data_IF_866508136362
#
_entry.id   IF_866508136362
#
_cell.length_a   1.000
_cell.length_b   1.000
_cell.length_c   1.000
_cell.angle_alpha   90.00
_cell.angle_beta   90.00
_cell.angle_gamma   90.00
#
_symmetry.space_group_name_H-M   'P 1'
#
loop_
_entity.id
_entity.type
_entity.pdbx_description
1 polymer ?
#
# COMPACT_ATOMS: atom_id res chain seq x y z
N UNK A 1 10.04 7.54 -20.93
CA UNK A 1 9.33 8.49 -20.38
C UNK A 1 9.04 8.02 -19.00
N UNK A 2 9.19 8.29 -17.66
CA UNK A 2 8.89 8.31 -16.59
C UNK A 2 8.69 6.90 -15.04
N UNK A 3 10.14 6.74 -14.61
CA UNK A 3 9.31 5.91 -13.40
C UNK A 3 8.72 4.60 -13.11
N UNK A 4 9.62 4.07 -13.72
CA UNK A 4 8.73 2.60 -12.49
C UNK A 4 9.95 2.47 -11.26
N UNK A 5 10.25 3.73 -10.86
CA UNK A 5 10.59 3.70 -9.49
C UNK A 5 10.01 2.59 -8.23
N UNK A 6 9.99 2.32 -7.59
CA UNK A 6 9.64 0.72 -7.48
C UNK A 6 8.74 0.94 -6.16
N UNK A 7 7.35 0.35 -6.60
CA UNK A 7 6.23 -0.17 -5.58
C UNK A 7 6.73 -0.84 -4.24
N UNK A 8 8.13 -1.11 -4.39
CA UNK A 8 8.94 -1.80 -3.04
C UNK A 8 10.12 -0.88 -2.14
N UNK A 9 10.51 0.72 -3.17
CA UNK A 9 10.97 1.31 -1.84
C UNK A 9 10.08 1.73 -1.19
N UNK A 10 8.82 2.42 -1.66
CA UNK A 10 7.33 2.58 -0.50
C UNK A 10 7.56 1.72 0.82
N UNK A 11 7.29 0.48 0.58
CA UNK A 11 7.23 -0.82 1.59
C UNK A 11 8.73 -1.06 2.09
N UNK A 12 9.89 -0.65 1.93
CA UNK A 12 11.07 0.05 2.64
C UNK A 12 10.71 1.05 3.56
N UNK A 13 10.32 1.82 3.30
CA UNK A 13 9.67 3.11 4.01
C UNK A 13 8.67 3.23 5.27
N UNK A 14 8.41 2.01 5.29
CA UNK A 14 7.67 1.47 6.36
C UNK A 14 8.05 1.24 7.84
N UNK A 15 7.21 2.28 8.54
CA UNK A 15 8.14 2.19 9.91
C UNK A 15 8.18 0.76 10.72
N UNK A 16 6.60 0.50 10.45
CA UNK A 16 5.91 -0.62 11.10
C UNK A 16 5.05 -1.42 10.12
N UNK A 17 4.79 -2.83 10.39
CA UNK A 17 3.52 -3.61 9.19
C UNK A 17 3.36 -4.56 10.07
N UNK A 18 1.80 -4.68 10.04
CA UNK A 18 0.96 -4.90 10.47
C UNK A 18 0.20 -5.94 9.98
N UNK A 19 0.10 -7.49 10.24
CA UNK A 19 -0.40 -8.46 9.66
C UNK A 19 -2.32 -8.17 10.16
N UNK A 20 -3.04 -8.11 9.13
CA UNK A 20 -4.36 -8.03 9.64
C UNK A 20 -5.12 -9.63 8.98
N UNK A 21 -6.49 -9.56 9.36
CA UNK A 21 -6.90 -11.03 8.83
C UNK A 21 -7.55 -10.97 7.17
N UNK A 22 -7.40 -9.78 6.78
CA UNK A 22 -7.77 -9.48 5.33
C UNK A 22 -6.84 -8.68 4.49
N UNK A 23 -5.52 -8.97 4.99
CA UNK A 23 -4.64 -7.93 4.27
C UNK A 23 -3.42 -7.29 5.57
N UNK A 24 -2.83 -6.35 5.28
CA UNK A 24 -1.62 -5.40 6.40
C UNK A 24 -2.33 -3.61 6.16
N UNK A 25 -1.99 -3.47 7.40
CA UNK A 25 -1.48 -2.42 7.77
C UNK A 25 -0.12 -1.40 7.61
N UNK A 26 0.75 -0.78 7.21
CA UNK A 26 1.79 0.32 7.06
C UNK A 26 1.50 1.32 8.04
N UNK A 27 2.29 1.42 8.67
CA UNK A 27 3.15 2.55 9.25
C UNK A 27 3.96 3.96 8.15
N UNK A 28 3.37 4.98 8.34
CA UNK A 28 4.72 6.04 7.29
C UNK A 28 4.73 7.35 8.53
N UNK A 29 6.02 7.83 8.59
CA UNK A 29 5.91 8.92 8.81
C UNK A 29 5.08 10.19 7.79
N UNK A 30 4.56 11.18 8.31
CA UNK A 30 3.34 12.37 7.85
C UNK A 30 4.21 13.29 6.64
N UNK A 31 5.27 12.85 6.04
CA UNK A 31 5.90 13.49 4.94
C UNK A 31 4.54 13.53 4.07
N UNK A 32 5.32 15.07 2.90
CA UNK A 32 4.73 15.36 1.95
C UNK A 32 4.78 14.12 0.61
N UNK A 33 6.42 13.41 0.67
CA UNK A 33 6.75 12.63 0.05
C UNK A 33 6.29 11.35 0.49
N UNK A 34 6.27 10.72 1.09
CA UNK A 34 5.06 9.67 1.41
C UNK A 34 3.72 9.76 0.63
N UNK A 35 2.89 10.75 1.74
CA UNK A 35 1.88 10.69 1.08
C UNK A 35 1.65 11.21 -0.61
N UNK A 36 2.80 11.50 -1.15
CA UNK A 36 2.04 11.58 -2.80
C UNK A 36 3.06 10.39 -3.41
N UNK A 37 3.98 9.66 -2.90
CA UNK A 37 3.95 7.97 -2.60
C UNK A 37 2.93 7.26 -3.01
N UNK A 38 2.34 6.71 -1.79
CA UNK A 38 1.23 6.70 -0.99
C UNK A 38 0.14 6.56 -2.89
N UNK A 39 -0.17 8.05 -2.59
CA UNK A 39 -1.81 7.97 -3.63
C UNK A 39 -1.12 7.54 -5.00
N UNK A 40 -0.03 8.24 -5.37
CA UNK A 40 0.28 7.58 -6.87
C UNK A 40 0.44 6.07 -6.44
N UNK A 41 1.09 4.99 -5.75
CA UNK A 41 0.44 3.66 -5.50
C UNK A 41 -1.10 3.11 -5.64
N UNK A 42 -1.94 3.87 -4.79
CA UNK A 42 -3.07 3.67 -5.22
C UNK A 42 -3.95 3.94 -6.33
N UNK A 43 -3.41 5.11 -7.08
CA UNK A 43 -3.45 5.56 -7.94
C UNK A 43 -3.60 4.11 -9.49
N UNK A 44 -2.27 3.82 -9.05
CA UNK A 44 -2.03 2.71 -10.26
C UNK A 44 -2.81 1.48 -9.90
N UNK A 45 -3.00 0.94 -8.72
CA UNK A 45 -3.04 -0.33 -8.24
C UNK A 45 -4.90 -0.40 -8.19
N UNK A 46 -5.66 0.47 -8.00
CA UNK A 46 -7.02 0.84 -8.41
C UNK A 46 -7.43 0.16 -10.04
N UNK A 47 -6.20 0.41 -10.77
CA UNK A 47 -6.56 0.34 -12.06
C UNK A 47 -6.26 -1.13 -12.09
N UNK A 48 -5.41 -1.52 -11.97
CA UNK A 48 -4.69 -3.49 -11.96
C UNK A 48 -5.52 -4.58 -11.14
N UNK A 49 -5.63 -3.96 -10.24
CA UNK A 49 -6.47 -4.51 -9.19
C UNK A 49 -7.48 -3.95 -8.33
N UNK A 50 -8.62 -4.70 -8.83
CA UNK A 50 -9.92 -3.46 -8.95
C UNK A 50 -10.59 -4.23 -7.28
N UNK A 51 -10.18 -5.32 -7.36
CA UNK A 51 -11.05 -5.68 -5.69
C UNK A 51 -10.09 -5.85 -4.41
N UNK A 52 -8.82 -4.88 -4.81
CA UNK A 52 -8.59 -4.49 -3.13
C UNK A 52 -8.83 -3.39 -2.33
N UNK A 53 -9.39 -3.05 -1.39
CA UNK A 53 -9.70 -1.68 -0.54
C UNK A 53 -8.31 -1.07 -0.20
N UNK A 54 -8.26 0.16 -0.41
CA UNK A 54 -7.12 1.18 0.05
C UNK A 54 -8.44 2.24 1.37
N UNK A 55 -7.31 2.27 2.38
CA UNK A 55 -7.44 3.40 3.67
C UNK A 55 -6.45 4.02 3.97
N UNK A 56 -6.12 5.17 4.36
CA UNK A 56 -5.38 6.08 4.44
C UNK A 56 -6.14 7.00 5.77
N UNK A 57 -5.44 7.03 6.87
CA UNK A 57 -6.10 6.90 7.83
C UNK A 57 -4.32 8.26 8.31
N UNK A 58 -4.86 9.42 9.10
CA UNK A 58 -4.04 10.48 9.65
C UNK A 58 -3.99 10.11 11.03
N UNK A 59 -3.01 10.26 11.64
CA UNK A 59 -2.76 10.21 13.58
C UNK A 59 -3.20 11.72 13.85
N UNK A 60 -3.87 12.00 14.96
CA UNK A 60 -4.06 13.55 15.38
C UNK A 60 -2.66 13.56 15.47
N UNK A 61 -2.81 15.06 15.55
CA UNK A 61 -1.40 15.97 15.99
C UNK A 61 -0.25 16.08 15.19
N UNK A 62 -0.85 15.67 13.92
CA UNK A 62 0.50 15.81 12.78
C UNK A 62 1.46 14.27 13.28
N UNK A 63 0.66 13.70 13.61
CA UNK A 63 0.61 11.59 13.76
C UNK A 63 1.55 11.10 12.26
N UNK A 64 1.76 9.79 12.95
CA UNK A 64 1.90 9.14 11.62
C UNK A 64 0.89 8.73 10.71
N UNK A 65 1.04 8.19 9.05
CA UNK A 65 0.27 7.56 8.90
C UNK A 65 0.15 6.31 8.49
N UNK A 66 -1.12 5.81 8.36
CA UNK A 66 -1.44 4.50 7.90
C UNK A 66 -2.04 4.06 7.06
N UNK A 67 -1.50 3.49 5.86
CA UNK A 67 -2.01 2.98 5.12
C UNK A 67 -2.50 1.08 5.30
N UNK A 68 -3.45 1.11 4.89
CA UNK A 68 -4.01 -0.22 5.20
C UNK A 68 -4.59 -0.55 4.17
N UNK A 69 -4.25 -1.71 3.44
CA UNK A 69 -4.40 -2.50 2.14
C UNK A 69 -5.57 -4.25 2.00
N UNK A 70 -5.89 -3.69 2.07
CA UNK A 70 -7.14 -4.96 2.04
C UNK A 70 -8.11 -5.84 1.13
N UNK A 71 -8.50 -6.91 1.06
CA UNK A 71 -8.86 -7.64 -0.02
C UNK A 71 -9.09 -9.22 0.29
N UNK A 72 -9.77 -9.78 -0.77
CA UNK A 72 -10.55 -10.92 -1.23
C UNK A 72 -9.23 -11.78 -0.41
N UNK A 73 -9.77 -13.34 -0.08
CA UNK A 73 -8.72 -14.26 -0.75
C UNK A 73 -7.27 -14.29 -1.22
N UNK A 74 -6.17 -14.86 -1.11
CA UNK A 74 -4.81 -14.89 -1.53
C UNK A 74 -4.33 -12.94 -1.57
N UNK A 75 -4.94 -11.87 -1.10
CA UNK A 75 -4.47 -10.67 -1.12
C UNK A 75 -2.94 -10.37 -0.27
N UNK A 76 -3.05 -11.46 0.91
CA UNK A 76 -2.08 -10.79 1.74
C UNK A 76 -0.36 -11.46 1.07
N UNK A 77 -0.72 -12.43 -0.09
CA UNK A 77 0.12 -13.17 -0.45
C UNK A 77 0.57 -12.40 -1.73
N UNK A 78 -0.40 -11.87 -2.94
CA UNK A 78 -0.19 -10.74 -3.67
C UNK A 78 0.58 -9.63 -2.86
N UNK A 79 0.40 -9.09 -1.75
CA UNK A 79 0.76 -7.91 -1.44
C UNK A 79 2.48 -7.85 -0.92
N UNK A 80 2.72 -9.84 -0.18
CA UNK A 80 4.23 -9.69 -0.46
C UNK A 80 4.88 -9.90 -1.52
N UNK A 81 4.86 -10.62 -2.45
CA UNK A 81 4.84 -10.96 -4.02
C UNK A 81 5.23 -9.03 -4.47
N UNK A 82 4.96 -7.95 -3.76
CA UNK A 82 5.07 -7.11 -4.69
C UNK A 82 3.49 -6.85 -5.14
N UNK A 83 2.46 -5.29 -4.72
CA UNK A 83 1.71 -4.63 -5.76
C UNK A 83 2.52 -4.60 -6.72
N UNK A 84 1.13 -4.54 -8.27
CA UNK A 84 1.87 -4.71 -9.67
C UNK A 84 2.66 -5.97 -10.18
N UNK A 85 2.75 -6.95 -9.28
CA UNK A 85 3.09 -7.96 -9.67
C UNK A 85 1.51 -8.84 -10.80
N UNK A 86 1.47 -9.42 -12.06
CA UNK A 86 0.82 -9.64 -13.05
C UNK A 86 0.31 -11.38 -12.36
N UNK A 87 -0.94 -11.24 -11.70
CA UNK A 87 -1.75 -12.42 -11.57
C UNK A 87 -2.93 -12.35 -11.66
N UNK A 88 -4.36 -13.19 -11.63
CA UNK A 88 -4.97 -13.47 -11.38
C UNK A 88 -5.75 -13.95 -9.72
N UNK A 89 -6.21 -13.08 -8.95
CA UNK A 89 -6.86 -13.67 -8.01
C UNK A 89 -8.32 -14.56 -8.31
N UNK A 90 -7.52 -15.79 -8.10
CA UNK A 90 -8.75 -17.17 -8.58
C UNK A 90 -9.67 -17.24 -7.25
#
# INVERSE_FOLDING_TARGET
>A
MRRRESNLDLFREAEEVNELSDGYAFRFSDTREQLTAILALISIERECAPLLTFELQFAPQRGPLWLRIRGPEGVKAYIKNGLSSPRRLT
#
